data_IF_846225469585
#
_entry.id   IF_846225469585
#
_cell.length_a   1.000
_cell.length_b   1.000
_cell.length_c   1.000
_cell.angle_alpha   90.00
_cell.angle_beta   90.00
_cell.angle_gamma   90.00
#
_symmetry.space_group_name_H-M   'P 1'
#
loop_
_entity.id
_entity.type
_entity.pdbx_description
1 polymer ?
#
# COMPACT_ATOMS: atom_id res chain seq x y z
N UNK A 1 15.68 15.60 -10.33
CA UNK A 1 17.15 15.71 -10.04
C UNK A 1 16.80 15.38 -8.41
N UNK A 2 17.76 14.38 -7.95
CA UNK A 2 17.69 13.92 -6.63
C UNK A 2 18.18 15.44 -6.11
N UNK A 3 17.09 15.67 -4.90
CA UNK A 3 17.54 16.70 -4.23
C UNK A 3 18.71 16.49 -3.42
N UNK A 4 20.01 17.15 -3.25
CA UNK A 4 21.11 16.59 -2.90
C UNK A 4 21.08 16.76 -0.82
N UNK A 5 20.52 15.91 -0.28
CA UNK A 5 20.33 15.92 0.98
C UNK A 5 22.10 16.49 1.65
N UNK A 6 21.90 17.58 2.93
CA UNK A 6 22.90 18.10 3.46
C UNK A 6 23.03 17.45 4.95
N UNK A 7 23.27 16.57 5.07
CA UNK A 7 23.03 15.77 6.40
C UNK A 7 22.87 16.20 7.66
N UNK A 8 23.45 17.41 7.70
CA UNK A 8 23.37 18.11 9.22
C UNK A 8 22.27 18.58 9.91
N UNK A 9 20.67 18.22 8.98
CA UNK A 9 19.80 18.66 10.05
C UNK A 9 19.23 17.84 11.01
N UNK A 10 18.65 18.72 12.04
CA UNK A 10 18.02 17.25 13.40
C UNK A 10 17.21 17.52 13.26
N UNK A 11 16.17 16.00 13.57
CA UNK A 11 14.87 16.32 13.39
C UNK A 11 14.21 17.27 15.05
N UNK A 12 13.39 18.39 14.74
CA UNK A 12 12.95 18.96 15.92
C UNK A 12 12.42 17.87 17.57
N UNK A 13 12.61 18.31 18.76
CA UNK A 13 12.61 17.49 19.67
C UNK A 13 11.23 17.46 19.88
N UNK A 14 10.47 18.25 19.51
CA UNK A 14 8.89 17.93 19.77
C UNK A 14 8.28 17.37 19.13
N UNK A 15 8.74 17.31 17.67
CA UNK A 15 8.08 15.98 16.81
C UNK A 15 8.57 14.80 16.87
N UNK A 16 10.06 14.74 17.95
CA UNK A 16 10.82 13.31 17.90
C UNK A 16 9.94 12.88 19.19
N UNK A 17 9.99 13.76 20.15
CA UNK A 17 9.34 13.36 21.72
C UNK A 17 8.02 12.63 21.31
N UNK A 18 7.06 13.47 20.24
CA UNK A 18 5.34 12.81 19.74
C UNK A 18 5.99 11.40 19.69
N UNK A 19 6.48 11.00 18.43
CA UNK A 19 7.30 9.66 18.00
C UNK A 19 7.68 8.75 18.79
N UNK A 20 8.38 9.08 19.66
CA UNK A 20 9.04 8.73 20.73
C UNK A 20 7.94 8.22 22.19
N UNK A 21 6.64 8.90 21.93
CA UNK A 21 5.97 8.22 23.40
C UNK A 21 5.40 7.62 22.69
N UNK A 22 5.05 6.99 21.16
CA UNK A 22 4.02 6.11 20.56
C UNK A 22 4.35 4.95 20.27
N UNK A 23 6.18 4.92 19.54
CA UNK A 23 6.82 3.68 19.31
C UNK A 23 7.83 3.60 19.71
N UNK A 24 8.68 4.59 21.06
CA UNK A 24 9.55 4.24 21.86
C UNK A 24 9.37 3.69 22.89
N UNK A 25 10.23 3.35 23.89
CA UNK A 25 11.70 4.83 23.80
C UNK A 25 12.88 4.01 22.73
N UNK A 26 13.28 4.82 21.90
CA UNK A 26 14.38 4.17 21.04
C UNK A 26 15.78 3.95 21.88
N UNK A 27 16.67 3.03 21.28
CA UNK A 27 17.54 2.78 22.05
C UNK A 27 18.85 3.03 21.44
N UNK A 28 18.51 3.61 19.92
CA UNK A 28 19.87 4.12 19.47
C UNK A 28 19.27 4.68 17.99
N UNK A 29 19.77 6.28 17.99
CA UNK A 29 19.72 7.05 16.67
C UNK A 29 20.77 5.94 15.80
N UNK A 30 20.13 5.30 14.57
CA UNK A 30 20.72 4.82 13.61
C UNK A 30 21.93 5.34 12.44
N UNK A 31 21.35 6.99 12.44
CA UNK A 31 22.50 7.40 11.67
C UNK A 31 22.81 8.89 12.08
N UNK A 32 23.64 9.20 12.44
CA UNK A 32 24.32 10.52 13.06
C UNK A 32 25.93 10.72 12.51
N UNK A 33 25.89 12.23 12.19
CA UNK A 33 27.74 12.93 11.99
C UNK A 33 28.71 12.04 12.90
N UNK A 34 29.91 12.18 12.28
CA UNK A 34 30.77 11.74 12.63
C UNK A 34 31.17 12.00 14.29
N UNK A 35 30.52 13.20 14.99
CA UNK A 35 30.52 13.88 16.15
C UNK A 35 28.81 13.38 16.90
N UNK A 36 28.09 12.57 16.77
CA UNK A 36 26.90 13.06 17.20
C UNK A 36 25.96 14.21 17.05
N UNK A 37 26.39 15.19 16.25
CA UNK A 37 25.75 16.09 17.07
C UNK A 37 24.10 15.89 16.30
N UNK A 38 23.46 15.63 15.24
CA UNK A 38 22.23 15.81 14.90
C UNK A 38 21.65 14.11 15.71
N UNK A 39 22.01 13.71 16.80
CA UNK A 39 21.35 12.44 17.30
C UNK A 39 20.04 13.06 18.30
N UNK A 40 18.95 11.82 18.28
CA UNK A 40 18.14 12.19 19.52
C UNK A 40 18.39 11.58 20.12
N UNK A 41 19.23 9.92 20.36
CA UNK A 41 19.23 9.58 21.62
C UNK A 41 20.64 9.58 22.06
N UNK A 42 21.18 9.19 23.44
CA UNK A 42 22.57 8.97 23.56
C UNK A 42 23.72 8.05 23.44
N UNK A 43 23.22 7.17 22.46
CA UNK A 43 23.56 6.05 22.12
C UNK A 43 23.41 6.18 20.24
N UNK A 44 24.39 6.47 19.30
CA UNK A 44 24.32 6.46 18.11
C UNK A 44 25.45 5.82 17.10
N UNK A 45 24.58 5.62 15.74
CA UNK A 45 25.78 5.04 15.29
C UNK A 45 26.20 6.16 13.71
N UNK A 46 27.16 5.94 13.40
CA UNK A 46 27.63 6.67 11.99
C UNK A 46 27.26 5.97 11.01
N UNK A 47 27.38 4.48 10.86
CA UNK A 47 27.53 3.68 9.52
C UNK A 47 26.72 2.61 10.13
N UNK A 48 25.28 2.27 9.89
CA UNK A 48 23.96 1.72 10.46
C UNK A 48 24.21 0.38 9.37
N UNK A 49 25.02 0.25 8.49
CA UNK A 49 25.45 -0.84 7.90
C UNK A 49 26.47 -1.90 8.40
N UNK A 50 27.06 -1.52 9.01
CA UNK A 50 28.48 -2.21 9.97
C UNK A 50 27.29 -2.57 11.45
N UNK A 51 26.97 -2.24 11.84
CA UNK A 51 26.36 -1.95 13.31
C UNK A 51 24.74 -3.31 13.42
N UNK A 52 24.70 -3.63 14.64
CA UNK A 52 23.67 -4.45 14.88
C UNK A 52 22.66 -4.34 15.60
N UNK A 53 21.31 -4.57 14.71
CA UNK A 53 20.08 -4.16 14.83
C UNK A 53 19.50 -5.58 15.64
N UNK A 54 19.93 -5.88 15.85
CA UNK A 54 19.19 -7.35 16.43
C UNK A 54 18.50 -6.75 18.08
N UNK A 55 17.51 -6.98 18.50
CA UNK A 55 16.80 -6.24 19.56
C UNK A 55 16.90 -5.52 20.14
N UNK A 56 16.91 -4.46 19.12
CA UNK A 56 16.99 -3.00 19.25
C UNK A 56 15.81 -2.12 18.85
N UNK A 57 15.12 -1.45 19.87
CA UNK A 57 13.90 -0.37 19.08
C UNK A 57 14.98 1.07 18.55
N UNK A 58 15.12 0.75 17.00
CA UNK A 58 15.87 2.05 16.58
C UNK A 58 14.68 3.06 15.94
N UNK A 59 15.62 4.20 16.35
CA UNK A 59 15.21 5.38 15.27
C UNK A 59 16.18 5.73 14.36
N UNK A 60 15.30 5.63 12.81
CA UNK A 60 16.28 5.92 11.84
C UNK A 60 15.78 7.38 10.85
N UNK A 61 16.44 8.32 10.73
CA UNK A 61 16.64 8.84 9.66
C UNK A 61 17.96 9.33 8.74
N UNK A 62 17.59 8.67 7.62
CA UNK A 62 18.50 7.96 6.77
C UNK A 62 18.97 9.23 5.74
N UNK A 63 19.85 9.27 5.20
CA UNK A 63 20.23 10.61 4.42
C UNK A 63 19.52 9.97 2.90
N UNK A 64 18.96 11.00 2.50
CA UNK A 64 18.39 10.86 1.04
C UNK A 64 19.32 10.80 -0.11
N UNK A 65 20.51 11.12 0.03
CA UNK A 65 21.26 10.76 -1.41
C UNK A 65 22.80 11.14 -1.06
N UNK A 66 23.18 9.91 -0.43
CA UNK A 66 24.28 9.49 -0.45
C UNK A 66 25.53 7.90 -0.83
N UNK A 67 25.91 8.15 -1.65
CA UNK A 67 26.62 6.81 -2.47
C UNK A 67 27.34 5.65 -1.61
N UNK A 68 27.22 6.03 -0.41
CA UNK A 68 27.44 4.76 0.09
C UNK A 68 26.36 4.14 1.22
N UNK A 69 25.56 5.20 1.34
CA UNK A 69 23.91 4.65 2.66
C UNK A 69 22.76 5.12 1.86
N UNK A 70 22.94 4.14 0.98
CA UNK A 70 21.32 4.50 0.27
C UNK A 70 20.10 3.96 1.21
N UNK A 71 19.28 4.60 1.16
CA UNK A 71 18.08 3.90 1.90
C UNK A 71 17.18 2.61 1.70
N UNK A 72 17.54 2.07 0.20
CA UNK A 72 17.79 0.53 0.41
C UNK A 72 18.44 -0.08 0.95
N UNK A 73 19.87 0.32 0.96
CA UNK A 73 20.76 -0.76 1.97
C UNK A 73 20.43 -0.97 3.57
N UNK A 74 19.87 0.65 3.84
CA UNK A 74 19.11 0.54 5.59
C UNK A 74 18.03 -0.33 5.59
N UNK A 75 16.87 -0.14 4.66
CA UNK A 75 15.92 -1.17 4.67
C UNK A 75 16.45 -2.86 4.74
N UNK A 76 17.26 -2.84 3.82
CA UNK A 76 17.77 -4.13 3.45
C UNK A 76 18.58 -4.56 4.49
N UNK A 77 19.24 -3.94 5.13
CA UNK A 77 20.17 -4.09 6.60
C UNK A 77 19.22 -4.85 7.67
N UNK A 78 17.92 -3.53 7.91
CA UNK A 78 16.95 -3.89 9.20
C UNK A 78 16.36 -5.36 8.68
N UNK A 79 15.84 -5.77 7.92
CA UNK A 79 15.33 -6.95 7.24
C UNK A 79 15.92 -7.84 7.77
N UNK A 80 17.47 -7.91 7.00
CA UNK A 80 18.23 -9.26 7.31
C UNK A 80 18.51 -9.10 8.80
N UNK A 81 18.59 -8.53 9.79
CA UNK A 81 19.04 -8.35 11.33
C UNK A 81 17.38 -8.81 11.60
N UNK A 82 16.19 -8.29 11.68
CA UNK A 82 15.17 -8.40 11.84
C UNK A 82 14.36 -9.87 11.45
N UNK A 83 15.18 -10.55 10.11
CA UNK A 83 14.75 -11.83 10.23
C UNK A 83 15.50 -12.70 10.87
N UNK A 84 16.49 -12.34 11.85
CA UNK A 84 17.15 -13.54 12.68
C UNK A 84 16.63 -13.29 14.08
N UNK A 85 16.15 -11.70 14.66
CA UNK A 85 15.32 -11.59 15.83
C UNK A 85 14.15 -10.86 15.50
N UNK A 86 12.80 -11.51 15.12
CA UNK A 86 11.94 -10.76 14.21
C UNK A 86 11.22 -10.65 15.79
N UNK A 87 10.89 -11.23 16.87
CA UNK A 87 10.54 -11.08 17.92
C UNK A 87 10.71 -10.01 19.17
N UNK A 88 11.89 -9.36 18.71
CA UNK A 88 12.74 -8.44 19.73
C UNK A 88 13.02 -6.94 18.40
N UNK A 89 13.41 -7.35 17.58
CA UNK A 89 13.73 -5.66 16.96
C UNK A 89 12.44 -5.09 16.51
N UNK A 90 12.54 -3.85 16.50
CA UNK A 90 11.74 -2.69 15.85
C UNK A 90 12.40 -1.47 15.18
N UNK A 91 11.71 -0.73 14.43
CA UNK A 91 12.63 0.57 14.27
C UNK A 91 11.40 1.54 13.95
N UNK A 92 11.83 2.84 13.86
CA UNK A 92 11.03 3.87 13.05
C UNK A 92 12.04 4.61 12.18
N UNK A 93 11.32 4.63 10.87
CA UNK A 93 11.83 5.45 10.19
C UNK A 93 11.24 6.79 9.10
N UNK A 94 12.08 8.04 9.48
CA UNK A 94 11.61 8.61 8.53
C UNK A 94 11.95 8.92 7.25
N UNK A 95 11.26 9.27 6.01
CA UNK A 95 11.46 8.36 4.58
C UNK A 95 10.75 9.35 4.02
N UNK A 96 11.22 10.15 3.18
CA UNK A 96 10.70 10.33 1.64
C UNK A 96 9.36 9.97 1.02
N UNK A 97 8.49 10.58 0.37
CA UNK A 97 7.38 10.11 0.16
C UNK A 97 7.50 9.78 -1.52
N UNK A 98 8.29 10.37 -2.25
CA UNK A 98 9.08 10.31 -3.44
C UNK A 98 9.15 8.84 -3.96
N UNK A 99 9.98 7.74 -3.19
CA UNK A 99 10.14 6.70 -3.78
C UNK A 99 9.57 5.71 -3.02
N UNK A 100 7.94 5.46 -2.10
CA UNK A 100 7.27 5.00 -1.56
C UNK A 100 6.74 4.10 -3.24
N UNK A 101 6.61 4.84 -4.51
CA UNK A 101 6.26 4.11 -5.64
C UNK A 101 7.37 2.81 -6.14
N UNK A 102 8.29 3.04 -5.37
CA UNK A 102 9.63 1.98 -5.89
C UNK A 102 8.61 0.42 -5.60
N UNK A 103 9.18 -0.58 -6.73
CA UNK A 103 8.64 -1.82 -6.37
C UNK A 103 9.43 -2.52 -5.07
N UNK A 104 10.71 -2.17 -4.92
CA UNK A 104 11.56 -2.50 -3.90
C UNK A 104 11.89 -2.22 -2.70
N UNK A 105 11.24 -0.94 -2.28
CA UNK A 105 11.11 -0.79 -0.99
C UNK A 105 9.50 -1.65 -0.55
N UNK A 106 8.78 -1.43 -1.57
CA UNK A 106 7.22 -2.21 -1.40
C UNK A 106 7.97 -3.57 -0.43
N UNK A 107 8.75 -4.51 -1.13
CA UNK A 107 9.39 -5.42 -1.23
C UNK A 107 9.70 -5.78 0.35
N UNK A 108 10.71 -4.84 0.80
CA UNK A 108 11.17 -4.85 1.90
C UNK A 108 10.46 -4.16 2.90
N UNK A 109 8.99 -3.26 2.76
CA UNK A 109 8.54 -3.04 3.84
C UNK A 109 7.43 -4.44 4.08
N UNK A 110 7.11 -4.98 3.21
CA UNK A 110 5.94 -6.66 3.20
C UNK A 110 7.00 -7.35 4.08
N UNK A 111 8.85 -7.39 3.85
CA UNK A 111 9.36 -8.50 4.32
C UNK A 111 9.68 -8.31 5.67
N UNK A 112 9.41 -7.21 6.23
CA UNK A 112 9.34 -7.14 7.62
C UNK A 112 8.11 -6.22 8.62
N UNK A 113 6.85 -6.45 7.84
CA UNK A 113 5.48 -6.39 8.34
C UNK A 113 5.94 -4.80 9.22
N UNK A 114 6.53 -3.67 7.87
CA UNK A 114 6.73 -1.92 8.49
C UNK A 114 5.40 -1.67 7.34
N UNK A 115 4.94 -0.72 8.09
CA UNK A 115 3.42 0.29 7.97
C UNK A 115 4.26 1.90 8.08
N UNK A 116 3.01 2.11 6.81
CA UNK A 116 3.20 3.95 7.12
C UNK A 116 2.13 4.16 8.00
N UNK A 117 2.53 4.66 9.11
CA UNK A 117 1.81 5.08 10.27
C UNK A 117 1.33 6.78 9.90
N UNK A 118 2.67 7.80 9.46
CA UNK A 118 2.15 8.95 9.18
C UNK A 118 2.18 9.07 7.62
N UNK A 119 1.98 9.84 7.18
CA UNK A 119 2.21 10.62 5.58
C UNK A 119 2.20 12.24 6.32
N UNK A 120 3.58 12.76 5.99
CA UNK A 120 3.83 14.30 7.16
C UNK A 120 3.98 14.97 5.40
N UNK A 121 2.85 15.78 5.49
CA UNK A 121 2.85 16.42 3.80
C UNK A 121 3.75 17.77 3.50
N UNK A 122 4.18 18.31 3.03
CA UNK A 122 5.01 19.64 3.14
C UNK A 122 4.37 20.92 3.51
N UNK A 123 3.09 21.18 3.45
CA UNK A 123 2.39 22.09 4.25
C UNK A 123 1.12 21.44 5.10
N UNK A 124 0.69 22.13 6.24
CA UNK A 124 -0.43 21.93 7.28
C UNK A 124 -1.74 22.43 6.39
N UNK A 125 -3.10 22.00 6.84
CA UNK A 125 -4.50 22.63 6.88
C UNK A 125 -4.33 23.84 6.41
N UNK A 126 -3.15 24.79 6.92
CA UNK A 126 -3.39 25.78 6.66
C UNK A 126 -2.75 26.71 5.51
N UNK A 127 -2.06 25.97 4.66
CA UNK A 127 -0.96 26.22 4.14
C UNK A 127 0.26 26.84 4.28
N UNK A 128 0.35 26.54 5.57
CA UNK A 128 1.98 26.98 6.30
C UNK A 128 3.15 25.83 5.83
N UNK A 129 3.90 26.14 5.61
CA UNK A 129 5.09 25.35 5.77
C UNK A 129 5.14 23.91 7.02
N UNK A 130 5.49 22.84 6.48
CA UNK A 130 5.30 22.07 7.50
C UNK A 130 7.14 21.91 7.72
N UNK A 131 7.69 22.14 9.16
CA UNK A 131 8.84 22.33 9.34
C UNK A 131 9.13 21.13 10.74
N UNK A 132 10.02 20.16 10.19
CA UNK A 132 9.83 18.76 11.04
C UNK A 132 12.04 18.53 11.40
N UNK A 133 12.53 19.68 10.66
CA UNK A 133 13.82 19.72 10.79
C UNK A 133 14.95 21.21 11.09
N UNK A 134 15.70 20.95 12.44
CA UNK A 134 16.18 22.15 12.59
C UNK A 134 17.73 22.27 11.75
N UNK A 135 18.49 22.97 11.41
CA UNK A 135 19.59 23.44 10.89
C UNK A 135 20.56 23.25 12.41
N UNK A 136 21.57 23.22 12.25
CA UNK A 136 23.02 23.12 13.43
C UNK A 136 22.79 24.57 13.72
N UNK A 137 22.37 25.70 13.20
CA UNK A 137 22.27 26.80 13.67
C UNK A 137 20.79 27.31 14.45
N UNK A 138 20.08 26.51 14.66
CA UNK A 138 18.58 26.48 15.08
C UNK A 138 17.30 27.00 14.38
N UNK A 139 18.07 27.34 12.63
CA UNK A 139 17.16 27.31 11.98
C UNK A 139 15.92 26.47 11.64
N UNK A 140 14.79 26.77 11.36
CA UNK A 140 13.73 25.55 11.15
C UNK A 140 13.54 25.51 9.34
N UNK A 141 13.70 24.09 9.09
CA UNK A 141 13.77 23.92 7.87
C UNK A 141 12.57 23.51 6.71
N UNK A 142 11.94 24.26 6.02
CA UNK A 142 10.70 23.75 4.83
C UNK A 142 10.80 22.65 4.74
N UNK A 143 10.12 21.52 4.74
CA UNK A 143 9.86 20.55 4.33
C UNK A 143 9.99 20.67 2.14
N UNK A 144 10.85 20.10 1.71
CA UNK A 144 11.09 20.28 0.19
C UNK A 144 10.23 18.77 -0.47
N UNK A 145 9.98 18.22 0.37
CA UNK A 145 8.69 17.15 -0.46
C UNK A 145 8.52 16.37 1.01
N UNK A 146 6.86 15.09 0.72
CA UNK A 146 6.51 14.92 2.03
C UNK A 146 7.48 14.19 2.56
N UNK A 147 7.23 13.53 3.67
CA UNK A 147 7.81 12.28 4.47
C UNK A 147 6.73 11.41 5.20
N UNK A 148 7.09 10.63 5.23
CA UNK A 148 6.38 9.03 5.68
C UNK A 148 7.31 8.70 6.71
N UNK A 149 6.56 8.32 8.47
CA UNK A 149 6.63 8.00 9.33
C UNK A 149 6.39 6.17 9.23
N UNK A 150 7.58 5.46 9.21
CA UNK A 150 7.34 4.13 8.46
C UNK A 150 7.68 3.25 10.01
N UNK A 151 7.02 2.32 10.52
CA UNK A 151 6.79 1.73 11.70
C UNK A 151 7.03 0.40 11.32
N UNK A 152 8.34 -0.35 11.47
CA UNK A 152 8.63 -1.53 11.65
C UNK A 152 8.42 -2.29 12.64
N UNK A 153 7.41 -3.31 12.90
CA UNK A 153 7.43 -3.51 14.68
C UNK A 153 7.52 -5.10 14.74
N UNK A 154 8.10 -5.24 15.76
CA UNK A 154 8.53 -6.64 16.35
C UNK A 154 7.08 -7.57 15.72
N UNK A 155 8.00 -8.69 15.39
CA UNK A 155 7.15 -10.04 14.97
C UNK A 155 5.98 -10.25 16.25
N UNK A 156 4.67 -9.84 16.04
CA UNK A 156 3.99 -10.05 16.75
C UNK A 156 3.77 -12.06 17.32
N UNK A 157 4.00 -12.58 17.90
CA UNK A 157 4.02 -14.43 18.41
C UNK A 157 2.53 -13.97 18.21
N UNK A 158 2.69 -15.23 16.40
CA UNK A 158 1.11 -15.96 16.34
C UNK A 158 0.84 -16.36 17.54
N UNK A 159 -0.16 -16.03 18.26
CA UNK A 159 -0.79 -17.18 19.10
C UNK A 159 -1.18 -17.79 18.08
N UNK A 160 -0.98 -19.07 18.22
CA UNK A 160 -1.62 -20.42 17.46
C UNK A 160 -3.09 -19.99 17.65
N UNK A 161 -3.71 -19.47 16.91
CA UNK A 161 -5.26 -18.79 16.47
C UNK A 161 -5.50 -20.62 16.07
N UNK A 162 -6.39 -20.90 16.98
CA UNK A 162 -7.40 -22.22 17.04
C UNK A 162 -7.50 -21.18 15.91
N UNK A 163 -7.80 -22.37 14.64
CA UNK A 163 -8.81 -22.16 14.19
C UNK A 163 -10.38 -21.61 14.42
N UNK A 164 -10.44 -20.52 14.74
CA UNK A 164 -12.32 -20.12 15.17
C UNK A 164 -12.68 -20.39 13.43
N UNK A 165 -13.17 -21.84 14.17
CA UNK A 165 -14.46 -22.53 13.12
C UNK A 165 -15.36 -21.49 13.45
N UNK A 166 -15.73 -20.90 14.71
CA UNK A 166 -16.96 -19.76 14.44
C UNK A 166 -16.36 -18.66 13.65
N UNK A 167 -17.04 -18.66 12.27
CA UNK A 167 -17.71 -17.58 11.70
C UNK A 167 -18.20 -16.82 13.26
N UNK A 168 -17.96 -14.88 13.19
CA UNK A 168 -18.32 -14.20 13.88
C UNK A 168 -19.71 -15.05 13.87
N UNK A 169 -20.65 -15.00 15.46
CA UNK A 169 -22.21 -15.17 15.66
C UNK A 169 -22.75 -14.46 14.48
N UNK A 170 -23.99 -15.06 13.51
CA UNK A 170 -24.35 -14.32 12.59
C UNK A 170 -25.14 -13.51 14.06
N UNK A 171 -25.58 -11.97 13.47
CA UNK A 171 -26.43 -11.18 14.16
C UNK A 171 -27.67 -12.02 14.09
N UNK A 172 -28.30 -12.55 15.48
CA UNK A 172 -29.14 -12.95 15.69
C UNK A 172 -30.28 -12.06 15.66
N UNK A 173 -31.19 -11.55 14.44
CA UNK A 173 -32.50 -10.69 14.66
C UNK A 173 -33.58 -12.34 15.55
N UNK A 174 -33.16 -11.26 16.87
CA UNK A 174 -34.51 -11.37 17.45
C UNK A 174 -35.43 -10.14 17.48
N UNK A 175 -35.86 -10.77 16.36
CA UNK A 175 -37.42 -9.83 15.93
C UNK A 175 -37.37 -10.04 14.17
N UNK A 176 -38.66 -10.67 14.44
CA UNK A 176 -39.12 -11.21 12.51
C UNK A 176 -38.16 -10.38 11.35
N UNK A 177 -37.92 -10.97 10.76
CA UNK A 177 -37.57 -10.51 9.40
C UNK A 177 -38.65 -9.53 8.90
N UNK A 178 -38.66 -8.39 9.14
CA UNK A 178 -39.27 -7.52 8.06
C UNK A 178 -37.85 -6.85 7.32
N UNK A 179 -37.60 -7.34 6.00
CA UNK A 179 -36.52 -7.46 5.52
C UNK A 179 -36.15 -5.92 5.28
N UNK A 180 -34.62 -5.77 5.37
CA UNK A 180 -34.19 -4.82 5.41
C UNK A 180 -34.42 -3.78 3.80
N UNK A 181 -34.75 -4.48 2.83
CA UNK A 181 -35.84 -4.08 1.33
C UNK A 181 -36.88 -3.49 1.75
N UNK A 182 -38.05 -3.78 2.75
CA UNK A 182 -38.97 -3.40 3.55
C UNK A 182 -38.85 -2.02 3.60
N UNK A 183 -37.46 -1.29 4.36
CA UNK A 183 -37.01 -0.65 4.64
C UNK A 183 -36.84 0.57 4.07
N UNK A 184 -36.05 0.02 2.87
CA UNK A 184 -35.28 1.08 1.55
C UNK A 184 -36.46 1.37 0.56
N UNK A 185 -37.91 0.85 0.81
CA UNK A 185 -38.78 1.12 -0.27
C UNK A 185 -39.85 2.12 0.33
N UNK A 186 -39.79 2.45 2.03
CA UNK A 186 -41.07 3.07 2.45
C UNK A 186 -40.87 4.47 3.07
N UNK A 187 -39.54 4.63 3.51
CA UNK A 187 -39.17 5.90 4.54
C UNK A 187 -39.34 7.43 3.10
N UNK A 188 -40.04 7.50 3.05
CA UNK A 188 -40.37 8.90 2.60
C UNK A 188 -39.69 9.58 3.56
N UNK A 189 -39.29 10.75 3.04
CA UNK A 189 -38.80 12.16 3.92
C UNK A 189 -39.64 12.52 5.21
N UNK A 190 -41.20 11.82 5.14
CA UNK A 190 -41.63 12.08 5.88
C UNK A 190 -41.74 10.71 7.77
N UNK A 191 -41.22 9.82 7.01
CA UNK A 191 -41.20 8.68 7.67
C UNK A 191 -39.91 8.99 8.70
N UNK A 192 -38.92 9.18 8.18
CA UNK A 192 -37.62 9.39 8.38
C UNK A 192 -37.79 10.55 9.76
N UNK A 193 -38.00 11.51 9.26
CA UNK A 193 -38.69 12.86 10.78
C UNK A 193 -39.50 12.11 11.61
N UNK A 194 -40.96 11.15 11.59
CA UNK A 194 -41.45 10.44 12.56
C UNK A 194 -40.70 9.61 13.85
N UNK A 195 -39.40 8.60 12.53
CA UNK A 195 -38.94 7.51 13.58
C UNK A 195 -37.68 8.67 14.32
N UNK A 196 -37.03 9.46 13.58
CA UNK A 196 -36.45 10.67 14.56
C UNK A 196 -36.84 11.41 15.77
N UNK A 197 -38.12 11.98 15.48
CA UNK A 197 -38.95 12.05 16.50
C UNK A 197 -39.29 10.93 17.50
N UNK A 198 -39.84 9.58 17.47
CA UNK A 198 -39.84 8.94 17.94
C UNK A 198 -38.63 8.47 18.82
N UNK A 199 -37.34 8.46 18.44
CA UNK A 199 -36.20 8.40 18.95
C UNK A 199 -36.02 8.94 20.15
N UNK A 200 -36.12 10.52 19.73
CA UNK A 200 -35.86 11.34 20.81
C UNK A 200 -36.80 11.00 21.84
N UNK A 201 -37.84 10.70 21.86
CA UNK A 201 -39.28 10.39 22.88
C UNK A 201 -38.60 9.76 23.36
N UNK A 202 -37.73 8.55 23.38
CA UNK A 202 -37.69 7.01 24.18
C UNK A 202 -36.56 7.23 25.43
N UNK A 203 -37.13 6.93 25.90
CA UNK A 203 -35.74 6.84 27.23
C UNK A 203 -34.42 6.29 27.17
N UNK A 204 -33.86 6.68 27.35
CA UNK A 204 -32.37 5.95 27.23
C UNK A 204 -31.02 7.44 27.03
N UNK A 205 -29.60 6.81 26.65
CA UNK A 205 -28.72 7.88 27.20
C UNK A 205 -29.34 9.01 26.49
N UNK A 206 -29.57 9.17 24.75
CA UNK A 206 -29.84 10.27 24.22
C UNK A 206 -30.94 10.87 24.88
N UNK A 207 -31.81 10.50 25.86
CA UNK A 207 -33.22 11.56 26.75
C UNK A 207 -32.24 11.92 27.61
N UNK A 208 -31.15 11.21 28.20
CA UNK A 208 -30.49 11.67 29.58
C UNK A 208 -29.70 12.77 28.97
N UNK A 209 -29.28 12.23 28.22
CA UNK A 209 -27.98 13.98 27.83
C UNK A 209 -29.17 15.09 27.06
N UNK A 210 -30.01 14.41 26.62
CA UNK A 210 -30.89 15.84 26.26
C UNK A 210 -31.48 16.70 27.38
N UNK A 211 -31.93 15.94 28.40
CA UNK A 211 -32.57 16.49 29.66
C UNK A 211 -31.15 17.45 30.95
N UNK A 212 -29.93 16.62 30.66
CA UNK A 212 -28.65 17.68 31.41
C UNK A 212 -28.16 18.34 30.46
N UNK A 213 -28.41 18.30 29.05
CA UNK A 213 -28.17 20.14 27.58
C UNK A 213 -29.37 21.10 28.52
N UNK A 214 -30.41 20.45 28.56
CA UNK A 214 -31.51 21.43 28.97
C UNK A 214 -31.57 22.22 30.46
N UNK A 215 -31.29 21.13 31.30
CA UNK A 215 -30.94 21.88 33.04
C UNK A 215 -29.88 22.69 33.19
N UNK A 216 -28.96 22.54 32.27
CA UNK A 216 -27.63 22.80 32.16
C UNK A 216 -27.12 23.77 31.17
N UNK A 217 -27.41 24.66 30.65
CA UNK A 217 -27.32 25.26 29.45
C UNK A 217 -25.70 26.00 29.07
N UNK A 218 -25.19 25.76 30.12
CA UNK A 218 -23.79 26.67 30.47
C UNK A 218 -22.68 25.57 30.66
N UNK A 219 -22.93 23.88 31.00
CA UNK A 219 -22.23 23.55 31.83
C UNK A 219 -21.91 22.26 30.53
N UNK A 220 -21.02 22.04 30.02
CA UNK A 220 -20.23 21.54 28.90
C UNK A 220 -21.17 21.08 27.38
N UNK A 221 -20.64 21.94 26.07
CA UNK A 221 -19.21 22.06 25.77
C UNK A 221 -19.41 22.81 24.54
N UNK A 222 -18.48 23.14 23.94
CA UNK A 222 -18.85 24.50 22.69
C UNK A 222 -19.05 23.54 21.48
N UNK A 223 -19.33 22.23 22.01
CA UNK A 223 -19.60 21.36 20.48
C UNK A 223 -21.07 20.99 20.79
N UNK A 224 -21.86 21.13 21.58
CA UNK A 224 -22.83 20.58 21.39
C UNK A 224 -24.48 21.75 21.53
N UNK A 225 -25.63 21.85 21.03
CA UNK A 225 -26.49 22.43 21.37
C UNK A 225 -28.12 21.85 21.08
N UNK A 226 -29.13 22.37 21.79
CA UNK A 226 -30.27 21.60 21.27
C UNK A 226 -30.90 23.15 20.40
N UNK A 227 -31.51 22.72 19.26
CA UNK A 227 -32.85 23.30 18.85
C UNK A 227 -33.52 22.83 18.88
N UNK A 228 -34.87 23.50 19.14
CA UNK A 228 -36.08 23.33 19.60
C UNK A 228 -35.69 21.28 19.94
N UNK A 229 -36.76 20.47 19.47
CA UNK A 229 -36.59 19.68 20.62
C UNK A 229 -35.34 18.25 20.07
N UNK A 230 -34.17 18.67 19.21
CA UNK A 230 -33.45 17.80 18.92
C UNK A 230 -32.10 17.97 19.33
N UNK A 231 -30.80 17.45 19.17
CA UNK A 231 -29.68 17.78 19.64
C UNK A 231 -28.53 17.39 18.54
N UNK A 232 -27.79 18.68 18.17
CA UNK A 232 -26.75 18.92 17.20
C UNK A 232 -25.62 18.89 18.11
N UNK A 233 -24.21 18.40 17.17
CA UNK A 233 -23.15 18.43 17.53
C UNK A 233 -22.62 19.90 16.33
N UNK A 234 -21.85 20.71 17.16
CA UNK A 234 -21.18 21.66 16.02
C UNK A 234 -19.72 21.44 15.84
N UNK A 235 -19.49 21.08 14.52
CA UNK A 235 -18.00 20.56 14.58
C UNK A 235 -17.32 21.32 13.07
N UNK A 236 -16.54 22.05 13.46
CA UNK A 236 -15.77 22.78 12.12
C UNK A 236 -16.78 23.45 11.56
N UNK A 237 -17.66 24.01 12.21
CA UNK A 237 -18.89 25.41 12.04
C UNK A 237 -19.60 24.19 10.81
N UNK A 238 -20.19 22.84 11.50
CA UNK A 238 -21.29 22.06 10.93
C UNK A 238 -22.24 21.88 12.50
N UNK A 239 -23.26 21.84 11.56
CA UNK A 239 -24.53 21.36 12.73
C UNK A 239 -24.69 19.74 11.81
N UNK A 240 -24.61 18.72 13.42
CA UNK A 240 -24.23 17.61 13.03
C UNK A 240 -25.42 16.91 14.05
N UNK A 241 -26.65 16.19 13.07
CA UNK A 241 -27.53 15.82 14.01
C UNK A 241 -27.12 14.26 14.89
N UNK A 242 -27.42 14.13 16.29
CA UNK A 242 -26.68 13.60 17.32
C UNK A 242 -27.96 12.26 16.90
N UNK A 243 -27.57 10.61 17.01
CA UNK A 243 -27.92 9.83 17.27
C UNK A 243 -27.74 8.65 17.87
N UNK A 244 -28.38 8.22 18.63
CA UNK A 244 -28.48 7.46 20.31
C UNK A 244 -27.71 6.14 19.68
N UNK A 245 -27.21 5.21 20.52
CA UNK A 245 -26.08 4.46 20.48
C UNK A 245 -27.14 2.89 19.96
N UNK A 246 -28.30 2.86 19.73
CA UNK A 246 -29.36 1.77 19.32
C UNK A 246 -30.44 2.37 18.78
N UNK A 247 -29.71 3.13 17.61
CA UNK A 247 -30.88 4.19 17.01
C UNK A 247 -30.83 3.40 15.54
N UNK A 248 -31.91 2.50 14.91
CA UNK A 248 -32.24 2.01 14.41
C UNK A 248 -32.13 2.95 12.59
N UNK A 249 -32.08 4.33 13.18
CA UNK A 249 -31.74 5.32 11.77
C UNK A 249 -29.84 5.35 11.41
N UNK A 250 -29.09 4.60 12.39
CA UNK A 250 -27.81 4.70 12.15
C UNK A 250 -27.55 3.59 10.94
N UNK A 251 -28.30 2.76 10.33
CA UNK A 251 -28.46 1.55 9.20
C UNK A 251 -28.83 2.82 8.05
N UNK A 252 -30.35 2.94 7.98
CA UNK A 252 -30.40 3.93 7.10
C UNK A 252 -29.49 5.25 6.83
N UNK A 253 -28.92 5.69 7.65
CA UNK A 253 -27.68 6.81 7.21
C UNK A 253 -26.69 6.28 6.55
N UNK A 254 -25.87 4.67 7.46
CA UNK A 254 -24.92 4.06 6.78
C UNK A 254 -25.55 3.50 5.40
N UNK A 255 -26.50 2.93 4.95
CA UNK A 255 -27.03 2.84 3.66
C UNK A 255 -27.15 3.92 2.66
N UNK A 256 -27.53 4.73 2.97
CA UNK A 256 -27.59 6.22 2.03
C UNK A 256 -26.02 6.73 1.85
N UNK A 257 -25.13 6.93 2.92
CA UNK A 257 -23.97 7.52 2.66
C UNK A 257 -23.22 6.78 1.53
N UNK A 258 -23.31 5.08 2.01
CA UNK A 258 -22.72 3.94 1.49
C UNK A 258 -23.07 3.91 -0.22
N UNK A 259 -24.35 3.62 -0.28
CA UNK A 259 -24.64 3.13 -1.48
C UNK A 259 -26.26 3.22 -2.57
N UNK A 260 -26.49 4.48 -1.55
CA UNK A 260 -26.93 5.34 -2.91
C UNK A 260 -26.16 5.24 -4.30
N UNK A 261 -27.32 6.09 -5.00
CA UNK A 261 -26.45 6.27 -6.65
C UNK A 261 -25.71 6.69 -6.71
N UNK A 262 -25.77 8.60 -5.68
CA UNK A 262 -24.74 9.36 -5.74
C UNK A 262 -23.21 8.96 -4.51
N UNK A 263 -23.97 8.10 -3.92
CA UNK A 263 -22.23 7.38 -3.12
C UNK A 263 -21.72 6.25 -3.78
N UNK A 264 -22.54 5.43 -4.72
CA UNK A 264 -21.41 4.74 -5.67
C UNK A 264 -20.76 3.75 -4.81
N UNK A 265 -21.28 3.10 -4.15
CA UNK A 265 -20.05 2.14 -2.81
C UNK A 265 -18.99 2.25 -2.65
N UNK A 266 -19.06 4.25 -2.02
CA UNK A 266 -17.15 4.74 -2.08
C UNK A 266 -16.76 3.69 -0.22
N UNK A 267 -15.70 3.87 -0.57
CA UNK A 267 -14.67 3.78 0.54
C UNK A 267 -15.14 4.35 1.90
N UNK A 268 -14.20 3.81 3.00
CA UNK A 268 -14.59 3.64 4.38
C UNK A 268 -14.41 5.02 4.44
N UNK A 269 -13.30 6.07 4.11
CA UNK A 269 -13.23 7.26 4.26
C UNK A 269 -14.22 8.44 3.91
N UNK A 270 -14.31 8.00 2.62
CA UNK A 270 -15.64 8.85 2.16
C UNK A 270 -17.17 8.63 2.79
N UNK A 271 -17.15 7.36 3.17
CA UNK A 271 -18.64 7.22 3.54
C UNK A 271 -18.74 7.87 5.18
N UNK A 272 -17.45 7.78 5.43
CA UNK A 272 -17.52 8.49 7.04
C UNK A 272 -17.98 9.89 6.75
N UNK A 273 -16.61 10.53 5.93
CA UNK A 273 -16.63 12.03 5.56
C UNK A 273 -18.40 12.46 5.17
N UNK A 274 -19.32 11.47 4.11
CA UNK A 274 -20.43 11.55 4.06
C UNK A 274 -21.75 11.78 5.34
N UNK A 275 -21.22 10.78 6.22
CA UNK A 275 -21.89 10.58 7.04
C UNK A 275 -22.21 11.79 8.52
N UNK A 276 -20.73 12.13 8.37
CA UNK A 276 -19.99 13.30 9.56
C UNK A 276 -20.35 14.30 8.88
N UNK A 277 -21.26 15.03 7.49
CA UNK A 277 -21.68 16.13 6.81
C UNK A 277 -23.13 16.48 7.78
N UNK A 278 -23.77 15.38 8.15
CA UNK A 278 -24.72 15.61 8.65
C UNK A 278 -25.76 15.02 10.47
N UNK A 279 -24.82 14.00 10.19
CA UNK A 279 -24.70 13.14 11.12
C UNK A 279 -23.85 12.88 12.25
N UNK A 280 -23.82 12.32 13.43
CA UNK A 280 -23.09 12.52 14.53
C UNK A 280 -23.08 11.15 15.69
N UNK A 281 -22.44 10.50 16.08
CA UNK A 281 -22.09 9.30 17.13
C UNK A 281 -21.26 9.29 17.77
N UNK A 282 -21.11 8.42 18.40
CA UNK A 282 -20.16 8.07 19.23
C UNK A 282 -19.86 6.49 18.77
N UNK A 283 -18.75 6.31 18.03
CA UNK A 283 -18.70 5.28 17.10
C UNK A 283 -18.90 5.09 15.96
N UNK A 284 -18.91 6.26 14.96
CA UNK A 284 -19.16 6.10 14.13
C UNK A 284 -18.37 5.68 12.66
N UNK A 285 -16.73 6.29 13.09
CA UNK A 285 -15.97 5.96 12.29
C UNK A 285 -16.28 3.94 12.50
N UNK A 286 -15.87 3.93 13.47
CA UNK A 286 -16.38 1.83 13.82
C UNK A 286 -17.41 1.17 12.85
N UNK A 287 -18.56 1.74 13.29
CA UNK A 287 -19.65 1.54 12.38
C UNK A 287 -19.02 1.55 10.94
N UNK A 288 -19.02 2.92 10.28
CA UNK A 288 -19.28 2.55 9.26
C UNK A 288 -18.02 1.65 8.62
N UNK A 289 -16.23 1.48 9.13
CA UNK A 289 -15.50 0.75 9.06
C UNK A 289 -16.54 -1.05 8.78
N UNK A 290 -17.11 -1.38 10.03
CA UNK A 290 -18.17 -2.23 9.54
C UNK A 290 -18.99 -2.54 8.82
N UNK A 291 -20.04 -1.77 8.40
CA UNK A 291 -21.06 -1.62 6.95
C UNK A 291 -20.12 -1.68 5.98
N UNK A 292 -18.76 -0.79 5.62
CA UNK A 292 -17.93 -0.89 4.64
C UNK A 292 -17.57 -2.54 4.37
N UNK A 293 -16.73 -2.82 5.30
CA UNK A 293 -16.46 -4.58 4.85
C UNK A 293 -17.49 -4.92 5.23
N UNK A 294 -18.56 -5.27 5.20
CA UNK A 294 -19.85 -6.27 5.26
C UNK A 294 -20.68 -6.12 4.00
N UNK A 295 -19.97 -5.07 3.02
CA UNK A 295 -20.63 -4.56 1.79
C UNK A 295 -20.27 -5.79 0.62
N UNK A 296 -21.36 -6.82 0.32
CA UNK A 296 -21.02 -7.75 -0.38
C UNK A 296 -20.29 -7.01 -1.85
N UNK A 297 -20.72 -6.02 -2.55
CA UNK A 297 -20.40 -5.47 -3.71
C UNK A 297 -19.29 -5.11 -4.21
N UNK A 298 -19.04 -4.01 -2.59
CA UNK A 298 -17.80 -3.65 -2.23
C UNK A 298 -16.90 -4.75 -2.36
N UNK A 299 -17.13 -5.82 -1.61
CA UNK A 299 -15.58 -6.66 -0.83
C UNK A 299 -15.68 -7.68 -2.46
N UNK A 300 -16.85 -7.85 -3.39
CA UNK A 300 -16.60 -8.41 -4.49
C UNK A 300 -15.90 -7.57 -6.10
N UNK A 301 -16.03 -6.02 -6.07
CA UNK A 301 -15.65 -5.39 -6.91
C UNK A 301 -14.07 -4.82 -6.70
N UNK A 302 -13.60 -4.66 -5.38
CA UNK A 302 -12.54 -4.29 -4.74
C UNK A 302 -11.14 -5.84 -4.90
N UNK A 303 -10.78 -4.69 -5.97
CA UNK A 303 -9.31 -5.23 -6.53
C UNK A 303 -8.44 -5.59 -4.96
N UNK A 304 -8.09 -6.71 -4.88
CA UNK A 304 -7.28 -7.08 -4.27
C UNK A 304 -6.07 -6.74 -3.97
N UNK A 305 -5.84 -5.77 -3.44
CA UNK A 305 -4.26 -4.83 -2.96
C UNK A 305 -3.79 -5.39 -2.68
N UNK A 306 -3.66 -6.77 -2.36
CA UNK A 306 -2.93 -7.93 -2.32
C UNK A 306 -2.54 -8.78 -3.76
N UNK A 307 -1.67 -8.56 -4.67
CA UNK A 307 -1.16 -9.40 -5.17
C UNK A 307 -1.07 -10.96 -4.69
N UNK A 308 -1.57 -12.01 -5.07
CA UNK A 308 -0.68 -13.33 -4.54
C UNK A 308 0.44 -12.94 -4.88
N UNK A 309 1.07 -13.06 -3.48
CA UNK A 309 2.66 -13.26 -3.21
C UNK A 309 3.75 -14.54 -4.09
N UNK A 310 3.58 -14.56 -5.29
CA UNK A 310 5.09 -15.36 -6.19
C UNK A 310 5.79 -14.29 -6.12
N UNK A 311 6.83 -14.81 -5.17
CA UNK A 311 8.18 -14.37 -5.87
C UNK A 311 8.57 -14.74 -7.20
N UNK A 312 8.66 -13.63 -7.89
CA UNK A 312 9.28 -13.81 -9.56
C UNK A 312 10.54 -14.77 -9.20
N UNK A 313 10.19 -15.26 -9.79
CA UNK A 313 11.25 -16.59 -9.92
C UNK A 313 12.36 -16.35 -11.26
N UNK A 314 13.66 -15.50 -11.15
CA UNK A 314 14.37 -15.03 -12.04
C UNK A 314 14.92 -15.91 -12.47
N UNK A 315 14.94 -16.16 -13.66
CA UNK A 315 15.44 -17.07 -14.55
C UNK A 315 16.95 -17.32 -14.56
N UNK A 316 17.66 -18.08 -14.74
CA UNK A 316 19.21 -18.02 -14.64
C UNK A 316 20.08 -17.31 -15.68
N UNK A 317 20.78 -16.64 -15.59
CA UNK A 317 21.66 -15.73 -16.00
C UNK A 317 22.13 -16.72 -17.53
N UNK A 318 22.00 -16.90 -18.59
CA UNK A 318 22.74 -17.04 -19.47
C UNK A 318 24.29 -17.17 -19.13
N UNK A 319 25.21 -18.15 -19.87
CA UNK A 319 26.27 -18.11 -20.09
C UNK A 319 27.52 -17.78 -21.34
N UNK A 320 26.09 -18.58 -22.17
CA UNK A 320 26.41 -18.47 -23.58
C UNK A 320 25.63 -17.20 -24.68
N UNK A 321 26.38 -16.50 -25.21
CA UNK A 321 25.47 -15.84 -26.13
C UNK A 321 24.30 -16.89 -26.88
N UNK A 322 23.20 -16.30 -27.55
CA UNK A 322 22.05 -16.62 -28.26
C UNK A 322 21.88 -18.52 -27.48
N UNK A 323 22.05 -18.33 -25.85
CA UNK A 323 21.75 -19.71 -25.04
C UNK A 323 20.37 -19.63 -24.83
N UNK A 324 19.69 -18.42 -24.18
CA UNK A 324 18.18 -18.71 -24.08
C UNK A 324 18.30 -16.87 -24.73
N UNK A 325 16.81 -17.21 -25.52
CA UNK A 325 16.58 -16.26 -26.36
C UNK A 325 14.85 -15.96 -25.98
N UNK A 326 14.82 -14.40 -25.96
CA UNK A 326 13.25 -14.17 -25.43
C UNK A 326 12.47 -13.63 -27.01
N UNK A 327 11.28 -14.15 -27.47
CA UNK A 327 10.49 -14.16 -28.33
C UNK A 327 9.36 -13.07 -27.50
N UNK A 328 9.56 -12.07 -28.55
CA UNK A 328 8.14 -10.77 -27.87
C UNK A 328 7.79 -10.22 -29.49
N UNK A 329 5.99 -9.57 -29.11
CA UNK A 329 5.43 -9.51 -30.62
C UNK A 329 4.83 -7.99 -30.33
N UNK A 330 5.09 -7.70 -31.28
CA UNK A 330 4.63 -5.75 -31.09
C UNK A 330 3.96 -6.09 -32.67
N UNK A 331 2.62 -6.00 -32.15
CA UNK A 331 1.00 -5.94 -32.83
C UNK A 331 -0.06 -4.91 -32.92
N UNK A 332 -0.82 -5.31 -34.07
CA UNK A 332 -1.69 -4.06 -33.60
C UNK A 332 -1.19 -2.48 -34.49
N UNK A 333 -0.25 -2.91 -36.07
CA UNK A 333 0.24 -1.72 -36.30
C UNK A 333 -0.25 -1.56 -37.58
N UNK A 334 0.01 -0.14 -38.22
CA UNK A 334 -0.64 -0.11 -39.54
C UNK A 334 -0.29 -1.01 -40.49
N UNK A 335 -1.21 -1.31 -41.64
CA UNK A 335 -0.17 -2.43 -42.67
C UNK A 335 0.39 -2.07 -43.57
N UNK A 336 1.55 -2.32 -43.87
CA UNK A 336 2.44 -2.11 -44.66
C UNK A 336 2.29 -2.57 -45.93
N UNK A 337 2.83 -1.79 -46.70
CA UNK A 337 3.19 -2.26 -48.32
C UNK A 337 3.16 -3.78 -48.50
N UNK A 338 4.00 -4.18 -48.15
CA UNK A 338 4.24 -5.79 -47.98
C UNK A 338 3.42 -6.78 -47.15
N UNK A 339 2.13 -6.08 -46.65
CA UNK A 339 0.93 -7.17 -46.22
C UNK A 339 1.37 -7.37 -44.78
N UNK A 340 2.13 -6.93 -44.20
CA UNK A 340 2.92 -7.15 -42.64
C UNK A 340 1.81 -5.92 -41.47
N UNK A 341 1.57 -6.49 -40.27
CA UNK A 341 1.10 -5.66 -39.01
C UNK A 341 1.21 -5.72 -37.92
N UNK A 342 2.59 -6.36 -38.17
CA UNK A 342 3.51 -6.80 -36.79
C UNK A 342 5.07 -7.09 -36.99
N UNK A 343 5.49 -6.75 -35.68
CA UNK A 343 6.83 -7.84 -36.15
C UNK A 343 7.29 -8.80 -34.69
N UNK A 344 8.06 -9.79 -34.79
CA UNK A 344 8.81 -10.62 -33.76
C UNK A 344 9.96 -9.83 -34.05
N UNK A 345 10.35 -9.89 -32.33
CA UNK A 345 11.53 -9.69 -31.51
C UNK A 345 12.18 -10.68 -31.06
N UNK A 346 13.78 -11.16 -31.18
CA UNK A 346 13.87 -12.10 -31.16
C UNK A 346 15.30 -11.75 -30.38
N UNK A 347 15.39 -11.66 -28.71
CA UNK A 347 16.29 -10.59 -27.79
C UNK A 347 17.25 -11.83 -26.94
N UNK A 348 18.36 -11.97 -26.95
CA UNK A 348 19.71 -12.62 -26.46
C UNK A 348 19.84 -11.87 -25.08
N UNK A 349 19.25 -12.79 -24.30
CA UNK A 349 18.99 -12.78 -22.76
C UNK A 349 20.74 -11.99 -22.28
N UNK A 350 21.65 -12.49 -22.78
CA UNK A 350 23.20 -12.51 -22.20
C UNK A 350 23.37 -11.06 -22.73
N UNK A 351 23.49 -10.56 -24.15
CA UNK A 351 24.23 -9.28 -24.57
C UNK A 351 23.17 -8.83 -24.80
N UNK A 352 22.10 -8.59 -24.73
CA UNK A 352 20.04 -7.36 -24.81
C UNK A 352 20.37 -7.48 -26.54
N UNK A 353 20.80 -8.25 -27.29
CA UNK A 353 21.49 -7.68 -29.04
C UNK A 353 19.23 -8.01 -29.42
N UNK A 354 18.93 -7.59 -30.13
CA UNK A 354 18.24 -7.58 -30.66
C UNK A 354 17.52 -7.50 -32.05
N UNK A 355 17.09 -8.80 -32.45
CA UNK A 355 16.98 -8.92 -34.04
C UNK A 355 15.28 -8.72 -34.32
N UNK A 356 14.92 -8.06 -35.55
CA UNK A 356 13.19 -7.64 -35.58
C UNK A 356 12.66 -8.06 -36.71
N UNK A 357 11.68 -8.74 -36.66
CA UNK A 357 11.29 -9.35 -37.94
C UNK A 357 10.12 -9.10 -38.56
N UNK A 358 9.92 -8.81 -39.80
CA UNK A 358 8.12 -8.01 -39.53
C UNK A 358 7.20 -9.24 -40.22
N UNK A 359 6.06 -9.20 -40.08
CA UNK A 359 5.21 -10.49 -40.24
C UNK A 359 3.78 -9.65 -40.15
N UNK A 360 3.48 -10.67 -40.47
CA UNK A 360 1.75 -11.01 -40.02
C UNK A 360 1.53 -11.48 -39.25
N UNK A 361 0.48 -11.44 -38.33
CA UNK A 361 0.23 -11.80 -37.12
C UNK A 361 -1.18 -12.52 -36.75
N UNK A 362 -2.00 -12.47 -38.26
CA UNK A 362 -3.17 -13.60 -38.22
C UNK A 362 -2.31 -14.79 -38.36
N UNK A 363 -0.99 -14.75 -39.33
CA UNK A 363 -0.04 -15.28 -39.77
C UNK A 363 1.34 -16.24 -38.81
N UNK A 364 1.22 -15.95 -37.32
CA UNK A 364 1.96 -16.15 -36.39
C UNK A 364 1.70 -16.90 -35.99
N UNK A 365 1.73 -18.64 -36.51
CA UNK A 365 1.79 -20.06 -35.68
C UNK A 365 3.47 -20.29 -35.22
N UNK A 366 3.14 -20.77 -34.33
CA UNK A 366 3.98 -21.41 -33.17
C UNK A 366 5.02 -21.94 -34.28
N UNK A 367 4.62 -22.91 -34.96
CA UNK A 367 5.59 -23.39 -36.58
C UNK A 367 6.40 -22.24 -37.26
N UNK A 368 5.43 -20.74 -37.69
CA UNK A 368 5.79 -20.24 -38.63
C UNK A 368 6.76 -19.46 -37.61
N UNK A 369 6.39 -19.32 -36.53
CA UNK A 369 7.86 -18.56 -35.79
C UNK A 369 9.27 -19.12 -35.23
N UNK A 370 8.85 -20.59 -35.11
CA UNK A 370 10.30 -21.65 -35.34
C UNK A 370 10.67 -21.56 -36.64
N UNK A 371 10.11 -21.33 -37.87
CA UNK A 371 10.76 -21.55 -39.30
C UNK A 371 11.39 -19.63 -39.09
N UNK A 372 10.94 -18.96 -39.09
CA UNK A 372 11.22 -17.76 -38.67
C UNK A 372 12.67 -17.63 -38.21
N UNK A 373 12.46 -18.07 -36.66
CA UNK A 373 13.75 -18.48 -35.62
C UNK A 373 14.88 -18.77 -36.18
N UNK A 374 14.98 -20.01 -37.48
CA UNK A 374 15.82 -20.99 -38.05
C UNK A 374 16.30 -20.09 -38.86
N UNK A 375 15.34 -19.39 -40.03
CA UNK A 375 15.97 -18.82 -40.93
C UNK A 375 17.02 -17.73 -40.71
N UNK A 376 16.15 -16.38 -39.49
CA UNK A 376 16.69 -15.34 -39.57
C UNK A 376 17.78 -14.84 -38.40
N UNK A 377 17.71 -16.13 -37.71
CA UNK A 377 18.61 -16.10 -36.21
C UNK A 377 19.42 -17.06 -35.91
N UNK A 378 19.02 -18.50 -36.37
CA UNK A 378 19.94 -19.49 -35.68
C UNK A 378 21.15 -19.52 -36.84
N UNK A 379 20.98 -18.98 -38.25
CA UNK A 379 21.34 -19.50 -39.58
C UNK A 379 23.04 -17.72 -39.19
N UNK A 380 22.57 -16.81 -38.51
CA UNK A 380 23.22 -15.26 -38.70
C UNK A 380 24.01 -15.85 -37.12
N UNK A 381 23.40 -16.33 -35.98
CA UNK A 381 24.33 -16.50 -34.67
C UNK A 381 24.73 -17.89 -34.58
N UNK A 382 24.64 -18.95 -34.92
CA UNK A 382 24.91 -19.93 -34.41
C UNK A 382 26.57 -20.58 -35.34
N UNK A 383 26.41 -19.92 -36.35
CA UNK A 383 27.71 -19.73 -37.75
C UNK A 383 28.66 -19.21 -36.78
N UNK A 384 28.29 -17.62 -35.99
CA UNK A 384 29.18 -17.05 -34.95
C UNK A 384 29.56 -17.42 -33.53
N UNK A 385 28.79 -18.13 -33.07
CA UNK A 385 29.12 -19.16 -32.45
C UNK A 385 30.23 -20.24 -32.37
N UNK A 386 30.01 -20.73 -33.81
CA UNK A 386 31.11 -22.01 -34.12
C UNK A 386 32.53 -21.27 -34.05
N UNK A 387 32.59 -20.42 -34.67
CA UNK A 387 34.19 -19.71 -34.55
C UNK A 387 34.48 -19.57 -33.20
N UNK A 388 33.54 -19.21 -32.31
CA UNK A 388 33.91 -18.68 -31.08
C UNK A 388 34.77 -20.07 -30.25
N UNK A 389 34.20 -21.38 -30.46
CA UNK A 389 33.92 -22.71 -29.78
C UNK A 389 35.58 -23.73 -30.67
N UNK A 390 35.90 -23.17 -31.49
CA UNK A 390 36.99 -23.45 -31.80
C UNK A 390 38.63 -22.83 -31.20
N UNK A 391 38.40 -22.77 -30.08
CA UNK A 391 39.28 -22.60 -28.85
C UNK A 391 39.29 -23.83 -28.34
N UNK A 392 40.48 -24.47 -27.69
CA UNK A 392 40.27 -26.04 -27.58
C UNK A 392 40.40 -26.02 -25.58
N UNK A 393 39.02 -27.31 -26.21
CA UNK A 393 38.42 -27.86 -24.85
C UNK A 393 37.12 -28.29 -24.61
N UNK A 394 37.05 -29.76 -24.56
CA UNK A 394 36.25 -31.05 -24.91
C UNK A 394 34.93 -31.16 -25.21
N UNK A 395 34.79 -31.79 -26.28
CA UNK A 395 33.60 -33.24 -26.93
C UNK A 395 32.05 -32.71 -26.87
N UNK A 396 31.79 -32.61 -27.88
CA UNK A 396 30.44 -32.58 -28.40
C UNK A 396 30.11 -33.92 -28.37
N UNK A 397 29.03 -34.11 -27.52
CA UNK A 397 27.97 -35.18 -27.31
C UNK A 397 26.61 -34.93 -28.02
N UNK A 398 25.88 -35.43 -28.80
CA UNK A 398 25.10 -35.26 -29.47
C UNK A 398 23.45 -35.76 -28.91
N UNK A 399 23.18 -35.25 -28.48
CA UNK A 399 21.62 -34.98 -27.41
C UNK A 399 21.22 -34.10 -27.31
N UNK A 400 20.46 -33.23 -28.60
CA UNK A 400 19.32 -32.10 -28.37
C UNK A 400 18.83 -31.88 -28.94
N UNK A 401 17.45 -32.94 -29.47
CA UNK A 401 16.43 -32.87 -30.11
C UNK A 401 15.77 -33.79 -30.06
N UNK A 402 14.99 -33.18 -28.63
CA UNK A 402 13.54 -34.15 -28.30
C UNK A 402 13.07 -33.54 -27.37
N UNK A 403 11.77 -32.71 -27.62
CA UNK A 403 11.03 -32.22 -27.28
C UNK A 403 10.44 -30.47 -27.91
N UNK A 404 9.86 -30.95 -28.65
CA UNK A 404 9.08 -30.75 -29.63
C UNK A 404 7.68 -31.20 -29.89
N UNK A 405 6.86 -30.78 -28.47
CA UNK A 405 5.58 -31.30 -28.50
C UNK A 405 5.24 -31.77 -27.11
N UNK A 406 4.74 -31.20 -27.02
CA UNK A 406 3.73 -31.45 -25.47
C UNK A 406 3.68 -30.19 -24.55
N UNK A 407 3.14 -29.16 -24.48
CA UNK A 407 1.86 -28.75 -23.42
C UNK A 407 1.53 -27.49 -23.59
N UNK A 408 -0.01 -27.47 -24.32
CA UNK A 408 -0.88 -26.46 -24.44
C UNK A 408 -1.80 -26.44 -23.25
N UNK A 409 -1.94 -25.25 -22.64
CA UNK A 409 -2.56 -24.83 -21.56
C UNK A 409 -2.60 -22.89 -20.65
N UNK A 410 -3.07 -22.43 -21.53
CA UNK A 410 -2.91 -20.98 -20.65
C UNK A 410 -2.58 -20.27 -19.62
N UNK A 411 -1.24 -19.85 -20.61
CA UNK A 411 -0.90 -18.64 -19.29
C UNK A 411 -0.16 -17.83 -20.48
N UNK A 412 -0.24 -16.63 -20.94
CA UNK A 412 0.32 -15.70 -21.45
C UNK A 412 1.89 -14.84 -20.96
N UNK A 413 2.70 -15.58 -21.47
CA UNK A 413 4.25 -15.22 -21.33
C UNK A 413 5.12 -17.23 -22.16
N UNK A 414 4.86 -17.71 -23.48
CA UNK A 414 5.40 -18.43 -24.11
C UNK A 414 7.25 -18.35 -23.89
N UNK A 415 8.00 -18.62 -22.84
CA UNK A 415 8.86 -18.87 -23.33
C UNK A 415 9.53 -20.48 -23.29
N UNK A 416 10.44 -20.76 -24.62
CA UNK A 416 11.06 -21.47 -25.36
C UNK A 416 11.86 -21.59 -24.74
N UNK A 417 12.73 -22.78 -23.66
CA UNK A 417 14.13 -23.17 -23.08
C UNK A 417 13.66 -24.68 -24.51
N UNK A 418 14.87 -24.28 -25.30
CA UNK A 418 15.66 -25.25 -26.47
C UNK A 418 16.80 -25.79 -26.13
#
# INVERSE_FOLDING_TARGET
MEPSDRQDWKFRADMFDFLSQEYGPFEVDARCDLGGKNRQVDRYWTDCLKDNWRGLNVWCNPPFSSNHLTIEAVLRKYVEEWRLDPENTSALFVLPDFQSRMPQWRQLFRSAGMRVEYIIPTHDAQGEPVQMFAAPDGALLDLPWPLLAVYAPPAQQRVKRERRTSSPPPIVRTGEAASVRDLQHQISGGQFLKALQAEYGRPGPLQTLMKEFQEAPHQRTRDFCVVGNVLWRVSAGRYQLVLGEDSPLREVVLQEAHASVSAEHAGRDKTLERVLRRFWWKGAAEDVGRWVSSCAICQAVRPRNFYPDGLLNPLTIPTRLWQVVSVDFVTGLPVTARNHDAFATFTCKLSKMVHIIPLSFQDSSAEVIARIYFDHIWKVTAWRSYEDCLRPGPSFSGRYVEGVGETYGNQSGLHYAL
#
